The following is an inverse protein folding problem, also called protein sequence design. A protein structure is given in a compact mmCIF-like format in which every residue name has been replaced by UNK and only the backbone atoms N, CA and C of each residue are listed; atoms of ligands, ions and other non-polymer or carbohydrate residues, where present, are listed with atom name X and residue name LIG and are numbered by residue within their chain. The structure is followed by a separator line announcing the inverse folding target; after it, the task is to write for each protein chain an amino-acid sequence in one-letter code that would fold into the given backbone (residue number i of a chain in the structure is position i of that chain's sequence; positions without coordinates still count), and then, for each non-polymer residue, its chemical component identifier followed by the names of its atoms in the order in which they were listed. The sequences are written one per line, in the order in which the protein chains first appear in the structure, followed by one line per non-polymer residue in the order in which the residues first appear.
data_IF_221452611336
#
_entry.id   IF_221452611336
#
_cell.length_a   1.000
_cell.length_b   1.000
_cell.length_c   1.000
_cell.angle_alpha   90.00
_cell.angle_beta   90.00
_cell.angle_gamma   90.00
#
_symmetry.space_group_name_H-M   'P 1'
#
loop_
_entity.id
_entity.type
_entity.pdbx_description
1 polymer ?
#
# COMPACT_ATOMS: atom_id res chain seq x y z
N UNK A 1 15.42 -21.28 -31.31
CA UNK A 1 14.39 -19.94 -30.83
C UNK A 1 13.75 -20.06 -29.73
N UNK A 2 13.76 -19.49 -28.64
CA UNK A 2 12.94 -19.85 -27.79
C UNK A 2 11.84 -18.16 -27.64
N UNK A 3 10.60 -18.57 -28.03
CA UNK A 3 9.13 -17.31 -28.21
C UNK A 3 9.41 -16.90 -26.69
N UNK A 4 9.95 -15.81 -26.33
CA UNK A 4 9.59 -14.78 -24.83
C UNK A 4 8.53 -14.13 -25.18
N UNK A 5 7.58 -14.32 -24.25
CA UNK A 5 6.15 -13.68 -24.38
C UNK A 5 7.05 -12.13 -23.75
N UNK A 6 6.42 -11.02 -24.65
CA UNK A 6 6.65 -9.39 -24.31
C UNK A 6 5.28 -9.15 -23.05
N UNK A 7 6.28 -9.15 -21.78
CA UNK A 7 4.99 -8.91 -20.78
C UNK A 7 5.97 -7.40 -19.93
N UNK A 8 4.60 -6.68 -19.98
CA UNK A 8 4.53 -5.44 -19.63
C UNK A 8 3.67 -5.68 -18.01
N UNK A 9 4.51 -5.17 -16.67
CA UNK A 9 4.21 -5.38 -15.55
C UNK A 9 3.88 -4.23 -14.55
N UNK A 10 2.93 -3.68 -14.64
CA UNK A 10 2.91 -2.18 -13.77
C UNK A 10 2.51 -2.81 -12.15
N UNK A 11 2.98 -1.89 -11.42
CA UNK A 11 3.03 -2.15 -9.92
C UNK A 11 1.24 -1.70 -9.66
N UNK A 12 0.69 -2.25 -9.68
CA UNK A 12 -0.91 -1.75 -9.38
C UNK A 12 -1.54 -3.03 -9.18
N UNK A 13 -2.02 -3.33 -8.27
CA UNK A 13 -2.67 -4.26 -7.20
C UNK A 13 -3.29 -4.48 -6.26
N UNK A 14 -4.11 -5.68 -5.84
CA UNK A 14 -4.92 -5.33 -4.36
C UNK A 14 -4.43 -4.96 -3.37
N UNK A 15 -2.45 -5.23 -3.04
CA UNK A 15 -1.56 -4.92 -2.27
C UNK A 15 -1.22 -3.74 -2.47
N UNK A 16 -1.52 -3.09 -3.47
CA UNK A 16 -0.89 -1.70 -3.38
C UNK A 16 -1.28 -0.77 -2.56
N UNK A 17 -0.10 0.21 -1.75
CA UNK A 17 -0.42 1.31 -0.70
C UNK A 17 -1.38 2.22 -1.28
N UNK A 18 -2.33 2.25 -0.11
CA UNK A 18 -3.15 3.79 -0.62
C UNK A 18 -2.59 4.93 0.34
N UNK A 19 -1.84 6.05 -0.33
CA UNK A 19 -0.92 7.14 0.14
C UNK A 19 -2.40 7.90 0.81
N UNK A 20 -2.54 8.58 1.56
CA UNK A 20 -2.90 9.97 2.35
C UNK A 20 -1.52 11.32 2.40
N UNK A 21 -1.16 11.82 1.70
CA UNK A 21 -0.33 12.46 1.83
C UNK A 21 -0.26 14.72 1.36
N UNK A 22 -0.78 15.14 2.65
CA UNK A 22 -1.22 16.64 2.23
C UNK A 22 -2.91 16.72 1.49
N UNK A 23 -3.68 15.86 1.69
CA UNK A 23 -4.91 15.40 0.95
C UNK A 23 -4.82 15.10 -0.40
N UNK A 24 -3.61 14.32 -0.56
CA UNK A 24 -3.47 14.35 -1.74
C UNK A 24 -3.66 12.50 -1.87
N UNK A 25 -4.42 11.87 -2.52
CA UNK A 25 -4.50 10.42 -2.80
C UNK A 25 -3.86 9.74 -3.52
N UNK A 26 -2.94 8.63 -3.93
CA UNK A 26 -2.63 7.81 -4.65
C UNK A 26 -2.22 6.63 -4.12
N UNK A 27 -1.96 5.41 -4.98
CA UNK A 27 -2.29 4.23 -5.20
C UNK A 27 -0.71 3.87 -5.42
N UNK A 28 0.02 2.79 -4.88
CA UNK A 28 1.32 2.35 -5.47
C UNK A 28 2.17 3.37 -5.78
N UNK A 29 3.40 2.93 -6.38
CA UNK A 29 3.42 1.37 -6.51
C UNK A 29 3.84 0.59 -5.42
N UNK A 30 4.32 0.80 -4.17
CA UNK A 30 4.91 0.25 -3.26
C UNK A 30 3.46 -0.50 -2.85
N UNK A 31 3.56 -1.91 -2.30
CA UNK A 31 3.14 -3.00 -1.90
C UNK A 31 3.41 -3.16 -0.25
N UNK A 32 2.26 -3.00 -0.14
CA UNK A 32 2.28 -3.78 1.89
C UNK A 32 0.64 -4.84 1.94
N UNK A 33 1.22 -5.38 3.18
CA UNK A 33 -0.05 -6.44 3.42
C UNK A 33 -1.20 -5.31 3.94
N UNK A 34 -2.49 -5.86 3.24
CA UNK A 34 -3.86 -5.58 3.72
C UNK A 34 -4.01 -5.10 5.14
N UNK A 35 -4.48 -4.31 5.65
CA UNK A 35 -5.10 -4.25 7.29
C UNK A 35 -5.85 -5.60 7.38
N UNK A 36 -6.80 -5.50 6.69
CA UNK A 36 -7.65 -6.82 6.73
C UNK A 36 -7.05 -8.32 6.79
N UNK A 37 -6.11 -8.18 6.42
CA UNK A 37 -5.35 -9.84 6.82
C UNK A 37 -4.39 -9.43 8.14
N UNK A 38 -3.94 -8.44 8.50
CA UNK A 38 -3.29 -8.38 9.77
C UNK A 38 -4.41 -8.17 10.51
N UNK A 39 -5.51 -7.89 10.66
CA UNK A 39 -6.75 -8.04 11.34
C UNK A 39 -7.33 -9.68 11.70
N UNK A 40 -6.99 -10.23 11.05
CA UNK A 40 -7.51 -11.81 11.02
C UNK A 40 -6.32 -12.40 11.63
N UNK A 41 -5.05 -11.93 11.62
CA UNK A 41 -3.90 -12.78 12.16
C UNK A 41 -3.29 -12.51 13.18
N UNK A 42 -3.72 -11.36 13.92
CA UNK A 42 -3.85 -10.36 15.23
C UNK A 42 -4.72 -9.26 15.19
N UNK A 43 -4.69 -9.34 16.89
CA UNK A 43 -5.54 -7.99 17.18
C UNK A 43 -4.72 -6.73 16.87
N UNK A 44 -5.51 -5.73 15.73
CA UNK A 44 -4.72 -4.64 15.06
C UNK A 44 -5.91 -3.44 15.83
N UNK A 45 -6.70 -3.92 16.39
CA UNK A 45 -7.57 -2.59 17.21
C UNK A 45 -7.04 -1.68 18.09
N UNK A 46 -6.30 -2.28 18.99
CA UNK A 46 -5.96 -1.17 19.85
C UNK A 46 -4.62 -0.71 19.28
N UNK A 47 -3.83 -0.69 18.00
CA UNK A 47 -3.21 0.39 17.48
C UNK A 47 -4.40 1.07 16.45
N UNK A 48 -4.75 0.73 16.15
CA UNK A 48 -6.25 2.10 15.53
C UNK A 48 -7.29 2.70 16.37
N UNK A 49 -7.35 2.45 17.53
CA UNK A 49 -7.81 2.76 18.69
C UNK A 49 -6.83 4.12 19.39
N UNK A 50 -5.75 3.46 19.30
CA UNK A 50 -4.35 4.33 19.29
C UNK A 50 -4.37 5.63 18.59
N UNK A 51 -4.41 5.33 17.23
CA UNK A 51 -4.24 6.27 16.29
C UNK A 51 -4.99 7.18 16.15
N UNK A 52 -6.51 6.67 16.78
CA UNK A 52 -8.02 7.69 16.41
C UNK A 52 -7.91 8.75 17.41
N UNK A 53 -7.12 8.63 18.59
CA UNK A 53 -6.81 9.67 19.70
C UNK A 53 -5.87 10.63 19.65
N UNK A 54 -4.89 10.09 18.47
CA UNK A 54 -3.65 10.92 19.12
C UNK A 54 -2.77 11.07 17.32
N UNK A 55 -3.66 10.60 16.13
CA UNK A 55 -3.03 10.70 14.85
C UNK A 55 -3.77 12.22 14.26
N UNK A 56 -4.94 13.05 15.02
CA UNK A 56 -5.08 14.49 14.49
C UNK A 56 -3.96 15.55 15.07
N UNK A 57 -2.81 15.15 15.92
CA UNK A 57 -1.49 15.86 16.21
C UNK A 57 -0.72 16.07 15.10
N UNK A 58 -0.91 14.34 14.16
CA UNK A 58 0.76 14.51 13.58
C UNK A 58 0.07 14.53 12.32
N UNK A 59 0.69 15.71 11.24
CA UNK A 59 0.70 16.12 9.96
C UNK A 59 0.08 15.43 8.75
N UNK A 60 0.06 16.02 7.71
CA UNK A 60 -0.66 15.72 6.52
C UNK A 60 0.04 14.10 6.20
N UNK A 61 0.86 13.55 6.43
CA UNK A 61 1.17 11.65 5.98
C UNK A 61 0.31 11.00 7.05
N UNK A 62 0.39 9.91 5.50
CA UNK A 62 -0.20 8.42 6.02
C UNK A 62 1.13 7.37 7.08
N UNK A 63 2.11 8.18 6.73
CA UNK A 63 3.29 6.98 6.95
C UNK A 63 3.13 6.90 8.78
N UNK A 64 2.44 7.94 9.61
CA UNK A 64 2.43 7.32 10.90
C UNK A 64 1.70 6.69 11.59
N UNK A 65 0.19 6.36 10.43
CA UNK A 65 -0.43 5.80 10.79
C UNK A 65 -0.63 4.23 10.78
N UNK A 66 0.73 3.62 9.65
CA UNK A 66 0.89 1.91 9.16
C UNK A 66 1.18 1.37 10.25
N UNK A 67 0.85 0.18 9.86
CA UNK A 67 0.58 -0.76 11.13
C UNK A 67 1.84 -1.32 11.16
N UNK A 68 2.64 -2.12 11.73
CA UNK A 68 3.74 -3.17 11.71
C UNK A 68 3.42 -4.12 12.68
N UNK A 69 4.07 -5.10 12.36
CA UNK A 69 4.24 -6.50 12.82
C UNK A 69 5.45 -7.69 12.97
N UNK A 70 5.63 -8.62 13.76
CA UNK A 70 7.04 -9.07 13.44
C UNK A 70 6.38 -10.39 12.40
N UNK A 71 7.52 -10.44 11.63
CA UNK A 71 7.19 -12.05 10.69
C UNK A 71 7.27 -13.12 11.61
N UNK A 72 6.82 -13.70 11.12
CA UNK A 72 7.06 -15.51 11.56
C UNK A 72 7.83 -16.12 11.23
N UNK A 73 8.96 -15.43 10.07
CA UNK A 73 10.23 -15.83 10.04
C UNK A 73 11.29 -15.64 10.69
N UNK A 74 11.20 -14.62 11.75
CA UNK A 74 12.35 -14.50 12.69
C UNK A 74 12.26 -15.20 13.85
N UNK A 75 11.89 -15.89 14.10
CA UNK A 75 11.45 -17.66 14.85
C UNK A 75 12.90 -18.51 14.73
N UNK A 76 13.92 -17.92 14.71
CA UNK A 76 15.37 -18.72 14.13
C UNK A 76 15.40 -20.08 14.04
N UNK A 77 15.11 -20.24 12.99
CA UNK A 77 15.56 -21.98 12.20
C UNK A 77 16.40 -22.15 10.70
N UNK A 78 16.97 -22.13 10.02
CA UNK A 78 17.49 -22.96 9.31
C UNK A 78 17.34 -21.84 8.17
N UNK A 79 17.87 -20.69 8.11
CA UNK A 79 18.34 -19.73 6.70
C UNK A 79 19.85 -19.77 7.37
N UNK A 80 20.49 -21.01 6.67
CA UNK A 80 22.15 -20.36 6.73
C UNK A 80 22.66 -19.17 6.46
N UNK A 81 22.76 -17.99 7.48
CA UNK A 81 23.43 -17.07 7.07
C UNK A 81 24.00 -16.93 8.22
N UNK A 82 25.33 -16.66 7.73
CA UNK A 82 26.72 -16.43 8.57
C UNK A 82 26.22 -15.25 9.68
N UNK A 83 26.83 -16.25 11.19
CA UNK A 83 26.38 -15.44 12.58
C UNK A 83 26.53 -13.94 12.99
N UNK A 84 27.82 -13.28 11.86
CA UNK A 84 28.10 -11.90 12.30
C UNK A 84 27.31 -10.91 10.83
N UNK A 85 26.75 -11.15 10.75
CA UNK A 85 25.68 -9.99 9.63
C UNK A 85 24.42 -9.68 10.63
N UNK A 86 24.03 -10.24 11.64
CA UNK A 86 22.67 -10.42 11.87
C UNK A 86 22.59 -9.75 13.92
N UNK A 87 23.74 -9.21 14.18
CA UNK A 87 23.49 -8.14 15.36
C UNK A 87 22.66 -7.11 15.27
N UNK A 88 21.79 -7.68 15.93
CA UNK A 88 20.38 -6.55 16.47
C UNK A 88 20.80 -5.79 17.63
N UNK A 89 20.68 -4.21 17.64
CA UNK A 89 20.87 -3.57 18.92
C UNK A 89 19.61 -4.13 19.91
N UNK A 90 19.84 -3.52 21.00
CA UNK A 90 18.79 -3.66 22.19
C UNK A 90 17.61 -3.35 21.78
N UNK A 91 17.78 -2.02 21.23
CA UNK A 91 16.44 -1.09 20.50
C UNK A 91 15.85 -2.43 19.60
N UNK A 92 16.23 -2.38 18.98
CA UNK A 92 15.62 -3.44 17.59
C UNK A 92 15.23 -5.16 18.00
N UNK A 93 16.35 -5.57 19.01
CA UNK A 93 15.01 -6.54 19.88
C UNK A 93 14.10 -5.99 20.16
N UNK A 94 13.85 -5.22 21.17
CA UNK A 94 12.80 -4.29 22.31
C UNK A 94 11.82 -4.51 20.67
N UNK A 95 11.67 -3.09 20.15
CA UNK A 95 11.02 -3.25 19.09
C UNK A 95 10.07 -4.55 18.12
N UNK A 96 10.95 -5.91 17.69
CA UNK A 96 10.84 -6.90 17.68
C UNK A 96 9.83 -7.32 18.88
N UNK A 97 10.29 -7.25 19.78
CA UNK A 97 9.19 -8.00 20.98
C UNK A 97 8.02 -7.47 20.80
N UNK A 98 7.62 -6.07 21.11
CA UNK A 98 7.11 -5.75 20.65
C UNK A 98 5.47 -5.56 19.83
N UNK A 99 6.31 -6.27 18.81
CA UNK A 99 5.64 -6.28 17.44
C UNK A 99 5.38 -7.85 17.61
N UNK A 100 5.86 -8.95 17.79
CA UNK A 100 5.34 -9.95 18.34
C UNK A 100 4.07 -10.38 19.13
N UNK A 101 4.18 -9.67 20.37
CA UNK A 101 2.78 -9.82 21.16
C UNK A 101 1.51 -8.95 20.14
N UNK A 102 1.60 -7.90 19.38
CA UNK A 102 0.32 -6.99 18.60
C UNK A 102 1.61 -6.25 17.53
N UNK A 103 0.29 -5.81 16.51
CA UNK A 103 0.43 -5.01 15.65
C UNK A 103 0.63 -3.49 16.16
N UNK A 104 1.87 -2.74 16.17
CA UNK A 104 1.60 -1.50 16.72
C UNK A 104 1.92 -0.29 15.47
N UNK A 105 1.07 0.92 15.33
CA UNK A 105 1.42 1.73 14.42
C UNK A 105 2.90 2.42 14.72
N UNK A 106 3.46 2.94 13.68
CA UNK A 106 4.83 3.71 13.83
C UNK A 106 4.71 4.86 14.67
N UNK A 107 3.49 5.55 14.73
CA UNK A 107 3.18 6.66 15.81
C UNK A 107 3.24 6.05 17.45
N UNK A 108 2.31 4.90 17.49
CA UNK A 108 2.65 4.10 18.84
C UNK A 108 3.47 3.61 19.32
N UNK A 109 5.00 3.49 18.32
CA UNK A 109 6.15 2.35 18.19
C UNK A 109 7.27 3.89 19.00
N UNK A 110 7.09 4.82 18.41
CA UNK A 110 7.69 6.47 18.36
C UNK A 110 7.39 6.42 20.12
N UNK A 111 6.28 6.63 20.42
CA UNK A 111 6.00 6.74 21.81
C UNK A 111 6.33 5.49 22.46
N UNK A 112 6.00 4.41 22.66
CA UNK A 112 6.68 3.39 23.55
C UNK A 112 7.98 3.45 23.56
N UNK A 113 8.56 3.80 22.72
CA UNK A 113 10.50 3.83 22.56
C UNK A 113 11.29 5.20 22.96
N UNK A 114 9.91 6.00 23.39
CA UNK A 114 10.61 7.18 24.01
C UNK A 114 10.77 8.39 23.27
N UNK A 115 10.97 8.00 21.88
CA UNK A 115 11.36 8.92 20.64
C UNK A 115 10.72 10.13 20.49
N UNK A 116 11.88 11.07 20.41
CA UNK A 116 11.13 12.62 20.14
C UNK A 116 10.14 12.75 18.93
N UNK A 117 10.49 11.93 17.77
CA UNK A 117 9.55 11.57 16.92
C UNK A 117 9.49 9.79 16.18
N UNK A 118 7.93 9.40 15.38
CA UNK A 118 8.16 8.59 14.59
C UNK A 118 9.14 7.90 13.77
N UNK A 119 9.73 9.08 13.44
CA UNK A 119 10.68 9.16 12.53
C UNK A 119 11.92 8.58 12.47
N UNK A 120 12.21 8.53 13.67
CA UNK A 120 12.89 7.94 14.36
C UNK A 120 13.36 6.60 14.81
N UNK A 121 12.03 5.90 14.58
CA UNK A 121 12.09 4.26 14.40
C UNK A 121 12.36 3.44 13.62
N UNK A 122 13.63 2.72 14.42
CA UNK A 122 14.52 2.05 13.21
C UNK A 122 13.62 1.11 11.83
N UNK A 123 12.65 1.09 11.80
CA UNK A 123 11.68 0.33 11.23
C UNK A 123 11.88 -0.17 9.34
N UNK A 124 12.14 0.73 9.00
CA UNK A 124 13.17 0.47 7.40
C UNK A 124 13.98 -0.40 7.87
N UNK A 125 15.24 -0.38 8.53
CA UNK A 125 16.56 -1.50 8.54
C UNK A 125 15.87 -2.96 8.88
N UNK A 126 14.53 -2.70 9.67
CA UNK A 126 14.17 -4.43 10.17
C UNK A 126 13.13 -5.28 9.37
N UNK A 127 12.73 -3.88 8.23
CA UNK A 127 11.95 -4.61 7.20
C UNK A 127 12.70 -4.50 5.96
N UNK A 128 13.57 -4.38 5.59
CA UNK A 128 14.79 -4.41 4.68
C UNK A 128 15.41 -5.97 4.90
N UNK A 129 15.61 -6.34 6.06
CA UNK A 129 15.91 -7.81 6.74
C UNK A 129 14.82 -8.67 7.04
N UNK A 130 13.66 -8.14 6.63
CA UNK A 130 12.29 -9.34 6.63
C UNK A 130 11.88 -9.80 7.84
N UNK A 131 12.41 -8.66 9.30
CA UNK A 131 11.81 -9.12 10.37
C UNK A 131 10.71 -8.56 10.94
N UNK A 132 10.23 -7.73 10.12
CA UNK A 132 8.97 -7.00 10.12
C UNK A 132 8.13 -7.06 8.94
N UNK A 133 6.70 -7.04 8.96
CA UNK A 133 5.90 -6.98 8.05
C UNK A 133 4.94 -5.11 7.96
N UNK A 134 5.03 -4.75 6.87
CA UNK A 134 4.07 -3.79 7.07
C UNK A 134 2.95 -3.70 6.62
N UNK A 135 1.73 -3.12 6.85
CA UNK A 135 0.59 -3.53 6.68
C UNK A 135 -0.30 -1.62 6.29
N UNK A 136 -1.42 -1.56 5.49
CA UNK A 136 -2.02 -0.58 5.40
C UNK A 136 -3.25 -0.55 5.07
N UNK A 137 -3.41 0.66 4.53
CA UNK A 137 -5.05 0.72 3.51
C UNK A 137 -4.67 0.58 2.14
N UNK A 138 -5.26 -0.83 1.73
CA UNK A 138 -4.87 -0.99 0.58
C UNK A 138 -6.24 -1.37 -0.62
N UNK A 139 -5.95 -1.13 -1.99
CA UNK A 139 -7.41 -1.57 -2.48
C UNK A 139 -8.60 -3.06 -2.23
N UNK A 140 -7.62 -4.16 -1.30
CA UNK A 140 -7.70 -4.98 -0.73
C UNK A 140 -9.20 -4.98 0.17
N UNK A 141 -8.23 -4.38 1.03
CA UNK A 141 -9.03 -3.75 2.39
C UNK A 141 -10.95 -3.25 1.82
N UNK A 142 -10.89 -2.35 0.76
CA UNK A 142 -12.00 -1.63 0.27
C UNK A 142 -12.70 -2.42 -0.64
N UNK A 143 -12.33 -3.82 -0.91
CA UNK A 143 -13.39 -4.78 -1.33
C UNK A 143 -13.59 -5.44 -0.23
N UNK A 144 -13.03 -5.96 0.78
CA UNK A 144 -13.70 -6.03 2.04
C UNK A 144 -14.64 -5.67 2.57
N UNK A 145 -14.59 -4.19 3.05
CA UNK A 145 -15.18 -2.92 2.94
C UNK A 145 -16.85 -2.95 2.12
N UNK A 146 -16.45 -3.36 1.34
CA UNK A 146 -17.23 -3.70 -0.09
C UNK A 146 -18.86 -4.85 0.23
N UNK A 147 -17.88 -5.42 0.65
CA UNK A 147 -18.67 -7.06 1.05
C UNK A 147 -18.58 -7.82 -0.45
N UNK A 148 -17.68 -7.32 -1.59
CA UNK A 148 -16.94 -7.68 -2.69
C UNK A 148 -15.46 -8.92 -2.29
N UNK A 149 -15.31 -8.92 -1.06
CA UNK A 149 -14.03 -9.83 -0.71
C UNK A 149 -14.48 -10.29 0.65
N UNK A 150 -14.13 -11.36 1.06
CA UNK A 150 -14.93 -12.24 2.27
C UNK A 150 -13.56 -13.41 2.06
N UNK A 151 -12.48 -12.66 2.64
CA UNK A 151 -11.22 -13.68 2.75
C UNK A 151 -10.45 -13.16 4.04
N UNK A 152 -10.38 -12.61 4.65
CA UNK A 152 -10.19 -11.93 5.92
C UNK A 152 -10.99 -10.55 6.84
N UNK A 153 -10.91 -10.37 8.06
CA UNK A 153 -10.99 -9.44 8.70
C UNK A 153 -11.79 -8.41 7.74
N UNK A 154 -12.96 -7.90 7.63
CA UNK A 154 -13.50 -7.04 7.16
C UNK A 154 -13.69 -5.54 7.89
N UNK A 155 -13.84 -6.08 9.57
CA UNK A 155 -14.07 -4.95 10.15
C UNK A 155 -12.98 -4.25 11.10
N UNK A 156 -12.15 -4.83 10.73
CA UNK A 156 -10.85 -4.06 11.18
C UNK A 156 -10.53 -3.31 9.57
N UNK A 157 -10.63 -3.54 8.95
CA UNK A 157 -10.34 -2.79 7.42
C UNK A 157 -11.76 -1.57 7.29
N UNK A 158 -12.71 -1.74 8.24
CA UNK A 158 -13.45 -0.83 7.96
C UNK A 158 -13.15 0.43 8.87
N UNK A 159 -12.57 -0.45 10.27
CA UNK A 159 -12.06 0.83 11.20
C UNK A 159 -10.92 1.58 10.83
N UNK A 160 -9.81 0.80 9.92
CA UNK A 160 -9.40 1.74 9.64
C UNK A 160 -9.17 2.65 8.49
N UNK A 161 -10.25 2.69 7.55
CA UNK A 161 -10.90 3.23 6.25
C UNK A 161 -11.14 4.40 7.12
N UNK A 162 -12.33 3.91 7.61
CA UNK A 162 -12.65 5.30 9.23
C UNK A 162 -11.78 6.52 9.10
N UNK A 163 -11.07 5.65 10.06
CA UNK A 163 -9.54 6.73 10.53
C UNK A 163 -8.96 7.45 9.54
N UNK A 164 -8.40 6.59 8.27
CA UNK A 164 -8.12 7.39 7.09
C UNK A 164 -8.82 8.37 6.36
N UNK A 165 -10.37 8.28 6.33
CA UNK A 165 -11.13 8.98 5.58
C UNK A 165 -11.29 9.91 6.56
N UNK A 166 -11.52 10.29 8.02
CA UNK A 166 -11.38 11.19 8.22
C UNK A 166 -10.28 12.20 8.36
N UNK A 167 -9.03 12.08 8.12
CA UNK A 167 -7.76 12.64 7.81
C UNK A 167 -8.00 13.24 6.74
N UNK A 168 -8.42 12.10 5.79
CA UNK A 168 -8.07 12.63 4.15
C UNK A 168 -9.25 13.82 4.43
N UNK A 169 -10.24 13.92 5.13
CA UNK A 169 -11.48 14.33 4.84
C UNK A 169 -12.54 14.08 3.75
N UNK A 170 -12.42 13.02 3.73
CA UNK A 170 -13.59 12.33 2.70
C UNK A 170 -14.38 11.48 3.58
N UNK A 171 -15.60 11.04 3.02
CA UNK A 171 -16.40 10.02 3.55
C UNK A 171 -15.84 8.90 2.92
N UNK A 172 -16.01 7.88 3.89
CA UNK A 172 -15.30 6.49 3.27
C UNK A 172 -16.07 6.13 2.13
N UNK A 173 -17.06 6.52 1.80
CA UNK A 173 -17.65 6.00 -0.10
C UNK A 173 -16.87 7.36 -0.63
N UNK A 174 -16.68 8.19 -0.96
CA UNK A 174 -16.53 9.07 -1.30
C UNK A 174 -14.54 8.92 -1.60
N UNK A 175 -13.87 7.91 -0.18
CA UNK A 175 -12.43 7.57 -0.57
C UNK A 175 -12.32 6.40 -1.14
N UNK A 176 -13.28 5.47 -1.17
CA UNK A 176 -13.03 3.98 -1.95
C UNK A 176 -13.49 4.72 -3.36
N UNK A 177 -14.52 5.37 -3.51
CA UNK A 177 -14.75 5.80 -5.39
C UNK A 177 -13.43 6.58 -5.66
N UNK A 178 -12.95 7.08 -5.04
CA UNK A 178 -11.57 7.54 -5.67
C UNK A 178 -10.68 6.92 -5.80
N UNK A 179 -10.07 5.96 -5.16
CA UNK A 179 -9.00 5.15 -5.31
C UNK A 179 -9.64 4.48 -6.22
N UNK A 180 -10.44 3.65 -6.69
CA UNK A 180 -10.95 2.90 -7.66
C UNK A 180 -10.93 3.89 -9.34
N UNK A 181 -11.39 5.40 -8.86
CA UNK A 181 -11.32 5.90 -10.06
C UNK A 181 -9.72 6.62 -10.44
N UNK A 182 -9.04 6.59 -9.64
CA UNK A 182 -7.37 6.48 -9.63
C UNK A 182 -6.43 4.82 -10.11
N UNK A 183 -6.71 3.92 -9.82
CA UNK A 183 -6.83 2.70 -10.20
C UNK A 183 -6.98 2.56 -11.90
N UNK A 184 -8.31 2.87 -11.97
CA UNK A 184 -8.91 2.75 -13.39
C UNK A 184 -8.09 3.45 -14.39
N UNK A 185 -8.01 5.00 -14.03
CA UNK A 185 -6.83 5.72 -14.81
C UNK A 185 -5.58 5.12 -15.21
N UNK A 186 -5.10 4.51 -14.18
CA UNK A 186 -3.79 4.34 -14.37
C UNK A 186 -3.53 2.31 -14.92
N UNK A 187 -4.60 1.93 -15.09
CA UNK A 187 -4.52 0.76 -15.80
C UNK A 187 -5.05 1.17 -17.40
N UNK A 188 -6.05 2.18 -17.56
CA UNK A 188 -6.22 2.59 -18.77
C UNK A 188 -4.88 3.38 -19.74
N UNK A 189 -4.31 4.19 -18.80
CA UNK A 189 -2.97 4.76 -19.32
C UNK A 189 -2.00 3.81 -19.74
N UNK A 190 -2.03 3.05 -18.65
CA UNK A 190 -1.31 1.98 -19.30
C UNK A 190 -1.58 0.72 -20.28
N UNK A 191 -2.75 0.60 -20.86
CA UNK A 191 -3.06 -0.05 -21.79
C UNK A 191 -2.95 1.29 -22.98
N UNK A 192 -3.20 1.99 -23.09
CA UNK A 192 -2.88 3.16 -24.06
C UNK A 192 -1.69 3.46 -24.90
N UNK A 193 -0.80 3.61 -23.34
CA UNK A 193 0.65 3.15 -23.18
C UNK A 193 1.19 1.95 -24.29
N UNK A 194 0.47 1.15 -24.15
CA UNK A 194 0.82 -0.23 -24.83
C UNK A 194 0.45 -0.54 -26.12
N UNK A 195 -0.41 -0.25 -26.46
CA UNK A 195 -1.60 -0.19 -27.51
C UNK A 195 -0.21 1.07 -28.74
N UNK A 196 0.14 2.17 -27.98
CA UNK A 196 0.57 3.44 -28.82
C UNK A 196 2.11 2.70 -28.76
N UNK A 197 2.39 2.17 -28.64
CA UNK A 197 4.06 1.39 -28.44
C UNK A 197 3.87 0.71 -29.63
N UNK A 198 2.78 -0.51 -29.54
CA UNK A 198 2.74 -1.58 -30.09
C UNK A 198 2.08 -1.33 -31.98
N UNK A 199 1.40 -0.77 -31.61
CA UNK A 199 0.97 0.10 -33.40
C UNK A 199 2.19 -0.03 -34.19
N UNK A 200 2.26 -0.92 -34.71
CA UNK A 200 3.13 -0.58 -36.12
C UNK A 200 4.56 0.49 -35.92
N UNK A 201 5.53 -0.57 -36.20
CA UNK A 201 6.78 0.10 -36.58
C UNK A 201 6.83 1.23 -37.07
N UNK A 202 6.94 2.45 -36.20
CA UNK A 202 7.18 3.93 -36.31
C UNK A 202 8.63 3.34 -35.42
N UNK A 203 9.55 3.47 -36.49
CA UNK A 203 11.36 3.08 -36.16
C UNK A 203 11.75 4.47 -36.19
N UNK A 204 10.98 5.47 -35.46
CA UNK A 204 11.66 6.81 -34.91
C UNK A 204 12.38 6.54 -33.70
N UNK A 205 13.62 6.19 -33.75
CA UNK A 205 15.03 7.37 -32.79
C UNK A 205 14.53 7.91 -32.60
N UNK A 206 13.12 8.74 -31.65
CA UNK A 206 13.11 9.91 -30.50
C UNK A 206 12.33 9.76 -29.49
N UNK A 207 12.75 10.05 -28.23
CA UNK A 207 11.87 10.05 -27.15
C UNK A 207 10.23 11.23 -27.18
N UNK A 208 9.31 10.55 -27.54
CA UNK A 208 8.32 11.26 -28.23
C UNK A 208 7.80 11.95 -27.02
N UNK A 209 8.22 12.97 -26.67
CA UNK A 209 7.47 13.30 -25.29
C UNK A 209 6.02 13.93 -25.74
N UNK A 210 5.59 13.92 -27.12
CA UNK A 210 3.98 14.46 -27.81
C UNK A 210 3.65 12.93 -27.30
N UNK A 211 3.30 11.65 -27.18
CA UNK A 211 2.57 10.60 -26.71
C UNK A 211 2.21 10.42 -25.39
N UNK A 212 2.97 11.40 -24.76
CA UNK A 212 2.86 11.14 -22.94
C UNK A 212 1.65 12.51 -23.06
N UNK A 213 2.28 13.53 -23.67
CA UNK A 213 1.02 14.95 -23.59
C UNK A 213 -0.05 13.80 -24.19
N UNK A 214 -0.31 13.82 -25.38
CA UNK A 214 -1.18 12.98 -26.22
C UNK A 214 -2.30 12.00 -25.10
N UNK A 215 -1.52 11.08 -24.60
CA UNK A 215 -2.65 10.25 -23.86
C UNK A 215 -3.04 11.24 -22.55
N UNK A 216 -2.22 11.79 -21.69
CA UNK A 216 -2.55 12.83 -20.92
C UNK A 216 -3.62 13.69 -21.30
N UNK A 217 -4.07 14.45 -22.67
CA UNK A 217 -4.97 15.39 -23.14
C UNK A 217 -6.14 14.44 -23.87
N UNK A 218 -6.07 12.95 -24.14
CA UNK A 218 -6.87 11.94 -24.59
C UNK A 218 -7.95 11.90 -23.32
N UNK A 219 -6.84 10.91 -22.14
CA UNK A 219 -7.54 11.11 -20.70
C UNK A 219 -8.26 12.14 -19.65
N UNK A 220 -7.76 13.17 -19.93
CA UNK A 220 -8.16 14.73 -19.68
C UNK A 220 -9.31 15.16 -20.21
N UNK A 221 -9.48 15.00 -21.59
CA UNK A 221 -10.87 15.79 -22.33
C UNK A 221 -11.84 14.63 -22.34
N UNK A 222 -11.35 13.18 -21.97
CA UNK A 222 -12.46 11.90 -22.39
C UNK A 222 -13.52 11.59 -21.27
N UNK A 223 -13.85 12.94 -20.71
CA UNK A 223 -14.91 12.54 -20.09
C UNK A 223 -16.25 12.31 -20.60
N UNK A 224 -16.21 12.69 -22.36
CA UNK A 224 -17.47 12.89 -23.29
C UNK A 224 -17.70 11.43 -24.23
N UNK A 225 -16.17 10.46 -24.25
CA UNK A 225 -15.92 9.83 -25.35
C UNK A 225 -15.38 8.40 -25.37
N UNK A 226 -14.64 8.02 -23.89
CA UNK A 226 -14.31 7.11 -23.95
C UNK A 226 -14.90 6.24 -22.86
N UNK A 227 -15.95 5.43 -22.46
CA UNK A 227 -16.18 4.87 -21.63
C UNK A 227 -15.05 3.11 -21.45
N UNK A 228 -14.06 3.22 -21.30
CA UNK A 228 -13.34 1.75 -21.19
C UNK A 228 -14.17 1.32 -20.01
N UNK A 229 -14.92 0.45 -19.95
CA UNK A 229 -15.32 -0.25 -19.20
C UNK A 229 -14.14 -1.82 -18.78
N UNK A 230 -13.37 -1.76 -17.84
CA UNK A 230 -13.11 -2.77 -17.11
C UNK A 230 -13.29 -3.86 -16.13
N UNK A 231 -13.75 -4.35 -16.64
CA UNK A 231 -14.29 -5.70 -16.06
C UNK A 231 -12.78 -6.52 -15.11
N UNK A 232 -12.70 -6.20 -13.80
CA UNK A 232 -12.27 -7.09 -13.44
C UNK A 232 -13.13 -8.84 -12.96
N UNK A 233 -12.49 -9.54 -13.86
CA UNK A 233 -12.77 -10.75 -13.21
C UNK A 233 -11.67 -11.53 -12.06
N UNK A 234 -12.64 -11.74 -11.12
CA UNK A 234 -11.62 -11.90 -9.99
C UNK A 234 -11.59 -14.04 -10.17
N UNK A 235 -10.76 -14.65 -9.99
CA UNK A 235 -10.93 -16.14 -10.55
C UNK A 235 -11.34 -16.52 -9.03
N UNK A 236 -12.51 -17.12 -9.01
CA UNK A 236 -12.81 -18.16 -7.47
C UNK A 236 -12.10 -18.75 -7.38
#
# INVERSE_FOLDING_TARGET
HVRALNLHTVGLGGDSEIKIEEQVLSVGPKRIAPVSWLGEKMDAHKAIDFLERHIDDYSSSSEPAQLFSATSFGNGSEAGHSDSELALTDQEHHIIDLLRERPYSLLELGWKMGMGHWMMVPVHKLEERHLLQRSGLTPTDLLHHRGQLDLWDAETAEHYIRLLSRRAKYGMEELTKRVFEIIEERVATELLRKQLVHGDDLSTKGKCGLCGEMVKNILCRGNESLTLSVRFHYPV
#
